data_IF_988933692376
#
_entry.id   IF_988933692376
#
_cell.length_a   1.000
_cell.length_b   1.000
_cell.length_c   1.000
_cell.angle_alpha   90.00
_cell.angle_beta   90.00
_cell.angle_gamma   90.00
#
_symmetry.space_group_name_H-M   'P 1'
#
loop_
_entity.id
_entity.type
_entity.pdbx_description
1 polymer ?
#
# COMPACT_ATOMS: atom_id res chain seq x y z
N UNK A 1 11.02 -2.67 -17.02
CA UNK A 1 10.48 -3.68 -17.91
C UNK A 1 9.52 -4.73 -16.83
N UNK A 2 8.48 -4.50 -17.57
CA UNK A 2 6.92 -5.29 -16.75
C UNK A 2 6.33 -5.45 -17.60
N UNK A 3 7.19 -6.14 -18.91
CA UNK A 3 6.20 -6.34 -19.82
C UNK A 3 6.14 -7.77 -20.03
N UNK A 4 6.36 -8.96 -19.63
CA UNK A 4 6.41 -10.29 -19.96
C UNK A 4 5.48 -11.27 -18.93
N UNK A 5 4.75 -10.71 -18.40
CA UNK A 5 4.00 -11.68 -17.20
C UNK A 5 2.52 -10.87 -16.76
N UNK A 6 1.70 -11.00 -17.41
CA UNK A 6 0.58 -10.91 -16.64
C UNK A 6 -0.36 -12.27 -16.69
N UNK A 7 -0.56 -12.43 -15.65
CA UNK A 7 -1.77 -13.66 -15.49
C UNK A 7 -2.58 -13.57 -15.85
N UNK A 8 -3.29 -15.02 -16.19
CA UNK A 8 -4.86 -15.20 -16.96
C UNK A 8 -5.81 -14.76 -15.60
N UNK A 9 -5.39 -14.63 -14.47
CA UNK A 9 -6.53 -14.34 -13.04
C UNK A 9 -6.96 -12.69 -12.84
N UNK A 10 -6.83 -11.83 -13.59
CA UNK A 10 -7.18 -10.47 -13.64
C UNK A 10 -8.70 -10.34 -13.50
N UNK A 11 -9.40 -11.66 -13.94
CA UNK A 11 -11.32 -11.41 -14.46
C UNK A 11 -11.79 -11.38 -13.98
N UNK A 12 -13.07 -11.31 -13.55
CA UNK A 12 -14.10 -11.63 -12.60
C UNK A 12 -14.84 -12.36 -13.41
N UNK A 13 -15.34 -13.31 -12.45
CA UNK A 13 -16.36 -14.25 -12.50
C UNK A 13 -17.77 -14.27 -12.30
N UNK A 14 -18.65 -13.15 -12.52
CA UNK A 14 -20.13 -12.44 -12.01
C UNK A 14 -20.92 -14.01 -12.13
N UNK A 15 -20.25 -14.74 -11.23
CA UNK A 15 -21.40 -15.91 -10.97
C UNK A 15 -21.79 -15.84 -9.21
N UNK A 16 -22.56 -14.97 -8.32
CA UNK A 16 -22.48 -15.20 -7.16
C UNK A 16 -24.81 -15.95 -7.39
N UNK A 17 -24.42 -17.25 -6.98
CA UNK A 17 -25.83 -17.64 -7.08
C UNK A 17 -26.63 -17.86 -5.58
N UNK A 18 -27.59 -16.87 -5.84
CA UNK A 18 -28.38 -17.00 -4.33
C UNK A 18 -28.96 -18.27 -3.77
N UNK A 19 -28.82 -18.92 -3.04
CA UNK A 19 -29.33 -20.14 -2.30
C UNK A 19 -27.91 -20.38 -1.37
N UNK A 20 -28.35 -20.51 0.22
CA UNK A 20 -28.05 -21.72 0.94
C UNK A 20 -28.00 -20.43 2.36
N UNK A 21 -29.38 -20.51 3.05
CA UNK A 21 -29.75 -20.13 3.93
C UNK A 21 -30.25 -21.29 4.99
N UNK A 22 -29.17 -21.95 5.15
CA UNK A 22 -29.45 -23.25 6.57
C UNK A 22 -29.37 -22.78 7.83
N UNK A 23 -30.52 -22.99 8.68
CA UNK A 23 -30.48 -23.00 10.51
C UNK A 23 -29.50 -24.10 10.89
N UNK A 24 -28.74 -22.87 11.74
CA UNK A 24 -28.42 -24.26 12.84
C UNK A 24 -28.21 -23.42 13.93
N UNK A 25 -29.38 -23.49 15.17
CA UNK A 25 -29.17 -23.55 16.57
C UNK A 25 -28.16 -23.74 16.73
N UNK A 26 -26.82 -23.06 17.79
CA UNK A 26 -26.01 -23.70 18.26
C UNK A 26 -25.93 -22.62 19.60
N UNK A 27 -25.50 -23.33 20.86
CA UNK A 27 -25.35 -22.89 22.24
C UNK A 27 -24.53 -21.60 22.43
N UNK A 28 -24.89 -20.56 22.91
CA UNK A 28 -23.75 -19.88 23.32
C UNK A 28 -23.28 -20.35 24.45
N UNK A 29 -22.08 -20.30 24.64
CA UNK A 29 -21.36 -19.99 25.64
C UNK A 29 -20.59 -18.29 25.66
N UNK A 30 -20.91 -17.62 26.27
CA UNK A 30 -20.46 -16.06 26.57
C UNK A 30 -18.94 -16.24 27.15
N UNK A 31 -17.86 -15.62 25.95
CA UNK A 31 -16.77 -15.35 26.27
C UNK A 31 -17.04 -13.55 26.35
N UNK A 32 -16.73 -12.76 27.13
CA UNK A 32 -16.79 -11.39 26.66
C UNK A 32 -15.57 -10.95 25.58
N UNK A 33 -16.14 -10.97 24.06
CA UNK A 33 -15.61 -10.26 23.30
C UNK A 33 -15.32 -8.70 23.76
N UNK A 34 -14.66 -8.21 23.93
CA UNK A 34 -13.88 -7.23 23.45
C UNK A 34 -14.41 -6.22 22.10
N UNK A 35 -15.12 -6.41 22.15
CA UNK A 35 -16.02 -5.49 20.92
C UNK A 35 -15.05 -4.10 21.00
N UNK A 36 -13.56 -4.43 19.99
CA UNK A 36 -13.09 -3.19 19.95
C UNK A 36 -14.22 -2.28 18.75
N UNK A 37 -14.95 -1.35 19.39
CA UNK A 37 -15.84 -0.68 18.55
C UNK A 37 -15.09 0.14 18.04
N UNK A 38 -15.21 0.01 16.45
CA UNK A 38 -14.93 0.26 15.21
C UNK A 38 -14.79 2.14 15.41
N UNK A 39 -13.78 2.40 15.52
CA UNK A 39 -14.12 4.22 15.49
C UNK A 39 -14.89 4.69 14.13
N UNK A 40 -15.98 5.30 14.38
CA UNK A 40 -16.29 5.81 13.05
C UNK A 40 -15.14 6.36 12.33
N UNK A 41 -15.39 6.55 11.08
CA UNK A 41 -14.28 6.90 10.78
C UNK A 41 -14.55 8.20 9.07
N UNK A 42 -13.90 9.18 9.73
CA UNK A 42 -14.13 10.46 8.28
C UNK A 42 -13.39 10.30 7.34
N UNK A 43 -14.01 10.29 5.71
CA UNK A 43 -13.33 10.22 5.19
C UNK A 43 -13.75 11.64 4.01
N UNK A 44 -12.45 12.17 3.28
CA UNK A 44 -12.70 13.55 2.74
C UNK A 44 -11.77 13.26 1.32
N UNK A 45 -11.88 13.79 0.09
CA UNK A 45 -11.42 13.94 -0.95
C UNK A 45 -10.71 15.12 -0.60
N UNK A 46 -9.41 15.15 -0.97
CA UNK A 46 -8.19 16.64 -0.42
C UNK A 46 -7.54 16.39 -1.74
N UNK A 47 -7.01 17.80 -1.86
CA UNK A 47 -6.31 18.27 -2.70
C UNK A 47 -4.54 18.65 -2.04
N UNK A 48 -3.36 17.92 -2.46
CA UNK A 48 -2.38 17.91 -2.10
C UNK A 48 -1.39 18.92 -2.86
N UNK A 49 -1.15 20.18 -3.11
CA UNK A 49 -0.17 20.90 -3.60
C UNK A 49 1.22 19.97 -3.88
N UNK A 50 2.01 19.96 -4.99
CA UNK A 50 3.34 19.34 -4.75
C UNK A 50 3.87 20.43 -5.91
N UNK A 51 5.42 19.66 -5.91
CA UNK A 51 6.00 20.75 -7.25
C UNK A 51 5.52 20.53 -8.24
N UNK A 52 4.89 19.70 -9.04
CA UNK A 52 4.56 19.40 -10.31
C UNK A 52 3.33 19.44 -10.35
N UNK A 53 2.02 20.12 -10.01
CA UNK A 53 0.67 20.67 -9.68
C UNK A 53 -0.36 20.16 -8.51
N UNK A 54 -0.99 19.82 -8.52
CA UNK A 54 -1.87 19.84 -7.58
C UNK A 54 -2.85 18.01 -7.94
N UNK A 55 -2.32 17.27 -6.55
CA UNK A 55 -2.36 15.72 -6.25
C UNK A 55 -4.14 15.89 -5.98
N UNK A 56 -5.29 15.25 -6.41
CA UNK A 56 -6.23 14.88 -6.00
C UNK A 56 -5.95 12.98 -5.16
N UNK A 57 -6.26 13.10 -4.01
CA UNK A 57 -6.49 12.02 -2.79
C UNK A 57 -7.09 11.74 -1.84
N UNK A 58 -7.29 11.11 -1.32
CA UNK A 58 -8.09 10.77 -0.29
C UNK A 58 -7.93 10.79 0.99
N UNK A 59 -8.13 11.47 2.23
CA UNK A 59 -8.23 11.49 3.64
C UNK A 59 -8.72 10.81 4.58
N UNK A 60 -8.22 9.62 5.23
CA UNK A 60 -9.02 9.74 6.36
C UNK A 60 -8.55 9.81 8.09
N UNK A 61 -9.37 9.73 8.55
CA UNK A 61 -9.08 9.78 10.34
C UNK A 61 -10.00 9.22 11.02
N UNK A 62 -10.16 8.77 12.27
CA UNK A 62 -10.70 8.21 13.69
C UNK A 62 -11.55 10.00 13.56
N UNK A 63 -13.55 9.56 13.89
CA UNK A 63 -14.29 10.76 13.98
C UNK A 63 -13.94 11.10 15.34
N UNK A 64 -14.04 12.16 15.76
CA UNK A 64 -13.75 12.39 17.09
C UNK A 64 -12.94 13.59 17.75
N UNK A 65 -12.28 13.91 18.75
CA UNK A 65 -11.34 14.66 18.91
C UNK A 65 -9.93 13.97 19.35
N UNK A 66 -9.17 13.93 18.90
CA UNK A 66 -7.79 13.16 19.12
C UNK A 66 -6.19 13.46 18.09
N UNK A 67 -5.57 12.72 18.15
CA UNK A 67 -4.49 12.90 17.36
C UNK A 67 -3.60 11.35 17.05
N UNK A 68 -3.48 11.40 16.09
CA UNK A 68 -2.96 9.58 15.39
C UNK A 68 -1.91 10.25 14.51
N UNK A 69 -0.90 8.60 15.01
CA UNK A 69 0.13 8.68 13.80
C UNK A 69 -0.74 9.04 12.50
N UNK A 70 0.50 9.12 11.65
CA UNK A 70 0.16 9.49 9.74
C UNK A 70 0.81 8.37 9.52
N UNK A 71 -0.37 8.01 8.37
CA UNK A 71 0.63 6.59 7.07
C UNK A 71 0.10 7.08 6.09
N UNK A 72 1.52 7.02 5.00
CA UNK A 72 0.97 7.45 3.35
C UNK A 72 0.97 5.72 2.67
N UNK A 73 -0.51 6.23 1.93
CA UNK A 73 -0.78 4.53 1.33
C UNK A 73 -0.49 4.43 -0.36
N UNK A 74 0.38 4.03 -0.75
CA UNK A 74 0.82 3.82 -2.20
C UNK A 74 0.04 2.99 -2.96
N UNK A 75 -0.93 3.49 -3.98
CA UNK A 75 -1.84 2.26 -4.74
C UNK A 75 -0.46 1.23 -5.66
N UNK A 76 -1.55 0.76 -5.99
CA UNK A 76 -1.09 -0.40 -7.03
C UNK A 76 -1.40 0.64 -8.44
N UNK A 77 -0.44 0.01 -9.89
CA UNK A 77 -1.00 0.61 -10.98
C UNK A 77 -1.93 0.89 -11.66
N UNK A 78 -2.86 0.34 -10.90
CA UNK A 78 -4.51 0.98 -11.30
C UNK A 78 -4.73 2.04 -10.46
N UNK A 79 -4.08 2.94 -9.56
CA UNK A 79 -4.18 3.70 -8.91
C UNK A 79 -5.58 3.94 -7.69
N UNK A 80 -5.80 5.32 -7.71
CA UNK A 80 -6.77 5.17 -6.49
C UNK A 80 -7.84 5.67 -7.03
N UNK A 81 -8.49 3.92 -6.15
CA UNK A 81 -10.22 3.52 -6.14
C UNK A 81 -10.63 2.61 -5.17
N UNK A 82 -11.77 2.52 -5.23
CA UNK A 82 -12.84 1.80 -4.06
C UNK A 82 -11.48 0.80 -2.86
N UNK A 83 -10.72 0.29 -3.82
CA UNK A 83 -9.96 -0.99 -3.01
C UNK A 83 -9.39 -0.13 -2.10
N UNK A 84 -8.55 0.57 -2.56
CA UNK A 84 -7.41 1.68 -1.60
C UNK A 84 -7.88 2.62 -0.63
N UNK A 85 -9.50 2.91 -1.29
CA UNK A 85 -10.16 3.80 -0.03
C UNK A 85 -10.77 2.69 1.08
N UNK A 86 -11.56 1.60 0.81
CA UNK A 86 -11.49 0.85 2.08
C UNK A 86 -10.47 0.15 2.72
N UNK A 87 -8.57 0.43 2.47
CA UNK A 87 -7.77 -0.11 3.26
C UNK A 87 -7.42 1.62 4.06
N UNK A 88 -7.73 2.48 3.39
CA UNK A 88 -7.79 3.75 4.12
C UNK A 88 -8.40 3.88 5.37
N UNK A 89 -9.87 3.37 5.13
CA UNK A 89 -10.97 3.27 6.22
C UNK A 89 -10.22 2.56 7.27
N UNK A 90 -9.68 1.01 6.96
CA UNK A 90 -9.41 -0.08 7.79
C UNK A 90 -8.31 0.70 8.86
N UNK A 91 -7.48 1.52 8.03
CA UNK A 91 -6.06 1.83 8.93
C UNK A 91 -6.72 2.69 9.67
N UNK A 92 -7.65 4.07 9.55
CA UNK A 92 -8.59 5.12 9.80
C UNK A 92 -9.30 4.41 11.38
N UNK A 93 -9.77 3.50 11.41
CA UNK A 93 -10.39 2.66 11.99
C UNK A 93 -9.90 1.95 13.44
N UNK A 94 -8.27 2.19 12.81
CA UNK A 94 -7.29 1.74 13.88
C UNK A 94 -6.70 2.57 14.63
N UNK A 95 -7.01 3.70 14.25
CA UNK A 95 -6.40 4.91 14.96
C UNK A 95 -5.07 5.59 13.94
N UNK A 96 -5.42 5.92 12.43
CA UNK A 96 -4.33 6.56 12.06
C UNK A 96 -5.09 7.48 11.43
N UNK A 97 -4.29 8.44 10.71
CA UNK A 97 -4.31 9.68 10.13
C UNK A 97 -3.82 9.05 8.39
N UNK A 98 -4.58 8.43 7.45
CA UNK A 98 -3.99 8.22 6.16
C UNK A 98 -4.11 8.85 5.21
N UNK A 99 -3.73 9.40 4.50
CA UNK A 99 -3.76 10.20 2.85
C UNK A 99 -3.29 8.80 1.41
N UNK A 100 -4.21 8.72 1.07
CA UNK A 100 -4.01 7.54 -0.31
C UNK A 100 -3.87 8.50 -1.78
N UNK A 101 -2.92 9.23 -1.93
CA UNK A 101 -3.01 10.09 -2.90
C UNK A 101 -3.48 9.11 -4.25
N UNK A 102 -3.29 10.18 -5.36
CA UNK A 102 -3.47 9.54 -7.09
C UNK A 102 -1.97 9.16 -7.24
N UNK A 103 -1.77 8.42 -7.67
CA UNK A 103 0.40 8.43 -8.05
C UNK A 103 0.19 9.15 -9.68
N UNK A 104 -0.98 9.32 -10.40
CA UNK A 104 -0.77 9.34 -11.64
C UNK A 104 -1.80 10.93 -11.83
N UNK A 105 -1.65 12.07 -10.87
CA UNK A 105 -2.34 13.26 -10.89
C UNK A 105 -1.44 14.02 -11.76
N UNK A 106 -0.23 13.97 -12.70
CA UNK A 106 0.28 14.61 -13.41
C UNK A 106 -0.30 14.29 -14.85
N UNK A 107 -0.88 13.02 -14.87
CA UNK A 107 -1.64 12.46 -16.16
C UNK A 107 -3.11 12.40 -15.88
N UNK A 108 -3.93 12.04 -15.03
CA UNK A 108 -5.02 11.79 -14.86
C UNK A 108 -5.58 11.80 -13.21
N UNK A 109 -6.85 12.38 -13.43
CA UNK A 109 -7.37 12.28 -12.08
C UNK A 109 -8.15 11.03 -11.98
N UNK A 110 -8.26 10.86 -10.28
CA UNK A 110 -9.20 9.69 -9.84
C UNK A 110 -10.35 9.45 -9.85
N UNK A 111 -10.55 8.12 -10.02
CA UNK A 111 -10.04 6.95 -11.02
C UNK A 111 -9.48 6.80 -12.22
N UNK A 112 -8.29 6.21 -12.55
CA UNK A 112 -7.89 5.82 -13.52
C UNK A 112 -8.30 5.19 -14.49
N UNK A 113 -9.10 3.87 -13.94
CA UNK A 113 -9.79 3.10 -14.49
C UNK A 113 -11.30 3.38 -14.22
N UNK A 114 -12.04 2.97 -15.60
CA UNK A 114 -13.46 2.53 -15.60
C UNK A 114 -13.90 1.29 -15.02
N UNK A 115 -15.18 1.04 -14.72
CA UNK A 115 -15.63 -0.04 -14.61
C UNK A 115 -15.22 -1.46 -15.41
N UNK A 116 -15.52 -1.02 -16.57
CA UNK A 116 -14.95 -1.57 -17.69
C UNK A 116 -13.66 -2.04 -18.64
N UNK A 117 -13.06 -1.72 -17.34
CA UNK A 117 -11.66 -1.65 -17.57
C UNK A 117 -10.76 -3.32 -17.41
N UNK A 118 -10.12 -3.62 -18.46
CA UNK A 118 -9.44 -4.78 -18.74
C UNK A 118 -8.19 -4.72 -18.66
N UNK A 119 -7.17 -5.36 -18.29
CA UNK A 119 -5.77 -5.74 -17.86
C UNK A 119 -5.46 -5.95 -19.32
N UNK A 120 -6.11 -7.12 -19.70
CA UNK A 120 -5.85 -8.08 -21.10
C UNK A 120 -6.45 -6.94 -22.11
N UNK A 121 -6.70 -5.68 -22.32
CA UNK A 121 -6.98 -4.73 -23.43
C UNK A 121 -5.60 -3.77 -23.50
N UNK A 122 -4.89 -4.07 -24.29
CA UNK A 122 -3.22 -3.77 -24.90
C UNK A 122 -3.40 -2.09 -24.68
N UNK A 123 -4.43 -1.34 -24.89
CA UNK A 123 -4.88 -0.19 -25.47
C UNK A 123 -4.95 0.42 -23.95
N UNK A 124 -5.49 -0.10 -23.13
CA UNK A 124 -5.74 0.40 -21.59
C UNK A 124 -4.71 -0.25 -20.92
N UNK A 125 -4.04 -0.90 -20.64
CA UNK A 125 -2.95 -1.46 -20.38
C UNK A 125 -1.77 -0.18 -20.20
N UNK A 126 -1.77 -0.24 -21.76
CA UNK A 126 -0.80 0.92 -22.40
C UNK A 126 -0.49 2.34 -21.68
N UNK A 127 -1.94 2.70 -21.97
CA UNK A 127 -2.13 4.18 -20.45
C UNK A 127 -1.84 4.18 -19.70
N UNK A 128 -1.91 2.74 -18.95
CA UNK A 128 -2.04 3.15 -17.53
C UNK A 128 -0.24 2.99 -17.10
N UNK A 129 1.02 1.96 -18.20
CA UNK A 129 2.51 2.22 -18.45
C UNK A 129 2.60 3.60 -18.96
N UNK A 130 1.88 4.25 -19.51
CA UNK A 130 1.60 5.73 -19.99
C UNK A 130 1.78 6.62 -18.77
N UNK A 131 0.74 6.68 -17.88
CA UNK A 131 1.04 7.30 -16.62
C UNK A 131 2.31 7.04 -15.53
N UNK A 132 2.31 6.01 -15.45
CA UNK A 132 3.75 5.16 -14.71
C UNK A 132 4.85 5.59 -15.29
N UNK A 133 5.19 5.74 -16.18
CA UNK A 133 6.24 6.43 -17.06
C UNK A 133 6.21 8.27 -17.15
N UNK A 134 5.21 8.83 -16.50
CA UNK A 134 5.36 10.14 -16.52
C UNK A 134 6.39 10.46 -15.06
N UNK A 135 6.12 9.19 -14.20
CA UNK A 135 6.37 9.32 -12.74
C UNK A 135 7.89 9.14 -12.53
N UNK A 136 9.00 10.52 -12.38
CA UNK A 136 10.46 10.34 -12.16
C UNK A 136 11.00 10.03 -10.83
N UNK A 137 11.98 9.62 -10.81
CA UNK A 137 12.56 9.36 -9.33
C UNK A 137 12.45 10.61 -8.87
N UNK A 138 12.79 11.99 -8.95
CA UNK A 138 12.98 12.95 -8.27
C UNK A 138 11.61 13.67 -7.91
N UNK A 139 10.32 13.13 -8.67
CA UNK A 139 8.76 13.90 -8.82
C UNK A 139 8.51 12.78 -7.85
N UNK A 140 8.50 11.83 -7.54
CA UNK A 140 8.00 10.32 -6.64
C UNK A 140 8.76 11.18 -4.92
N UNK A 141 9.83 11.65 -5.12
CA UNK A 141 11.11 11.95 -3.82
C UNK A 141 10.02 13.43 -3.64
N UNK A 142 10.08 14.06 -4.32
CA UNK A 142 9.28 15.56 -4.11
C UNK A 142 7.28 15.61 -3.34
N UNK A 143 7.26 14.63 -4.16
CA UNK A 143 5.42 13.77 -3.79
C UNK A 143 5.98 13.09 -2.85
N UNK A 144 6.38 12.44 -2.06
CA UNK A 144 6.52 11.99 -0.76
C UNK A 144 6.61 13.17 0.31
N UNK A 145 7.74 13.98 0.01
CA UNK A 145 7.84 15.15 1.06
C UNK A 145 6.75 16.24 1.44
N UNK A 146 5.94 16.50 0.07
CA UNK A 146 4.61 16.81 0.09
C UNK A 146 3.37 16.10 0.72
N UNK A 147 3.71 15.15 0.84
CA UNK A 147 2.23 14.06 1.03
C UNK A 147 2.43 13.89 2.70
N UNK A 148 3.76 13.90 3.30
CA UNK A 148 3.66 14.02 4.70
C UNK A 148 3.71 15.31 5.08
N UNK A 149 4.11 16.29 4.85
CA UNK A 149 4.09 17.76 4.66
C UNK A 149 2.20 17.93 5.05
N UNK A 150 1.60 17.76 3.99
CA UNK A 150 0.56 17.65 4.15
C UNK A 150 -0.20 16.89 5.73
N UNK A 151 -0.13 15.48 5.34
CA UNK A 151 -0.32 15.04 6.48
C UNK A 151 -0.10 15.77 7.80
N UNK A 152 1.03 15.97 8.73
CA UNK A 152 1.81 17.06 9.32
C UNK A 152 0.56 18.10 9.43
N UNK A 153 0.18 18.68 8.12
CA UNK A 153 -0.67 19.86 8.57
C UNK A 153 -1.83 19.74 8.82
N UNK A 154 -2.47 18.33 9.51
CA UNK A 154 -3.82 17.73 9.63
C UNK A 154 -3.86 18.12 10.93
N UNK A 155 -4.56 18.74 11.69
CA UNK A 155 -4.97 19.08 12.86
C UNK A 155 -5.81 17.87 14.01
N UNK A 156 -5.65 16.38 13.27
CA UNK A 156 -5.92 15.21 13.62
C UNK A 156 -4.39 14.22 13.70
N UNK A 157 -3.41 14.86 12.99
CA UNK A 157 -2.16 14.31 13.04
C UNK A 157 -1.13 14.58 13.91
N UNK A 158 -0.71 13.72 14.71
CA UNK A 158 0.23 13.18 16.03
C UNK A 158 1.68 13.68 15.63
N UNK A 159 1.72 14.93 15.30
CA UNK A 159 3.09 15.37 14.31
C UNK A 159 4.25 15.08 15.64
N UNK A 160 4.54 14.93 16.84
CA UNK A 160 5.53 14.44 17.36
C UNK A 160 5.73 12.78 16.96
N UNK A 161 4.86 12.10 16.70
CA UNK A 161 4.94 10.63 16.36
C UNK A 161 5.18 10.18 15.01
N UNK A 162 6.24 9.12 14.86
CA UNK A 162 6.73 8.59 13.16
C UNK A 162 5.39 8.31 12.34
N UNK A 163 5.78 8.34 11.58
CA UNK A 163 4.69 7.98 10.26
C UNK A 163 5.27 6.23 9.30
N UNK A 164 4.09 5.98 9.15
CA UNK A 164 4.50 5.12 8.27
C UNK A 164 3.96 5.31 7.04
N UNK A 165 4.72 4.33 6.13
CA UNK A 165 4.44 3.83 4.76
C UNK A 165 4.06 2.83 4.28
N UNK A 166 3.16 2.71 3.86
CA UNK A 166 2.93 1.26 2.51
C UNK A 166 2.46 1.50 1.19
N UNK A 167 2.75 0.41 0.28
CA UNK A 167 2.38 0.12 -1.19
C UNK A 167 2.55 -0.59 -1.76
N UNK A 168 1.81 -0.95 -2.44
CA UNK A 168 1.23 -2.03 -3.30
C UNK A 168 1.81 -2.26 -4.78
N UNK A 169 2.33 -3.20 -5.08
CA UNK A 169 3.06 -3.64 -6.78
C UNK A 169 3.94 -2.45 -6.84
N UNK A 170 3.56 -1.53 -7.78
CA UNK A 170 4.54 -0.24 -8.03
C UNK A 170 4.71 -0.07 -6.65
N UNK A 171 3.54 0.57 -6.05
CA UNK A 171 3.63 1.24 -4.55
C UNK A 171 4.77 0.96 -3.79
N UNK A 172 4.95 -0.52 -3.67
CA UNK A 172 6.10 -1.09 -2.61
C UNK A 172 7.45 -0.36 -2.98
N UNK A 173 7.65 -0.05 -4.63
CA UNK A 173 9.03 0.41 -4.65
C UNK A 173 9.32 1.72 -4.26
N UNK A 174 7.30 2.13 -4.26
CA UNK A 174 7.36 3.89 -4.10
C UNK A 174 7.33 4.47 -2.41
N UNK A 175 7.44 3.20 -1.72
CA UNK A 175 7.34 3.26 -0.33
C UNK A 175 8.62 3.45 0.38
N UNK A 176 9.62 2.67 -0.30
CA UNK A 176 11.45 2.08 -0.38
C UNK A 176 11.83 3.91 -0.49
N UNK A 177 11.28 4.15 -1.12
CA UNK A 177 11.72 5.97 -2.06
C UNK A 177 11.18 6.99 -1.13
N UNK A 178 10.18 7.06 -0.45
CA UNK A 178 9.45 7.18 0.37
C UNK A 178 10.28 7.58 2.00
N UNK A 179 10.79 6.46 2.08
CA UNK A 179 11.57 6.64 3.30
C UNK A 179 12.92 6.73 3.21
N UNK A 180 13.26 7.04 2.02
CA UNK A 180 14.73 7.92 1.65
C UNK A 180 14.53 8.92 1.36
N UNK A 181 12.95 9.41 1.11
CA UNK A 181 13.06 11.17 0.80
C UNK A 181 12.96 11.85 2.01
N UNK A 182 12.45 10.94 2.87
CA UNK A 182 12.03 11.53 4.06
C UNK A 182 11.97 11.03 5.66
N UNK A 183 13.35 10.40 6.01
CA UNK A 183 13.68 9.18 6.88
C UNK A 183 13.69 9.76 8.21
N UNK A 184 14.06 11.40 8.49
CA UNK A 184 13.48 11.56 9.56
C UNK A 184 12.15 11.38 10.22
N UNK A 185 11.11 10.92 9.35
CA UNK A 185 9.48 11.17 9.72
C UNK A 185 8.71 9.87 9.30
N UNK A 186 9.97 9.18 8.61
CA UNK A 186 8.98 7.76 8.21
C UNK A 186 9.98 6.75 8.99
N UNK A 187 8.82 6.11 9.80
CA UNK A 187 9.72 4.90 10.80
C UNK A 187 9.20 3.38 10.49
N UNK A 188 7.95 3.12 9.55
CA UNK A 188 8.08 1.69 9.17
C UNK A 188 7.75 1.87 7.82
N UNK A 189 8.03 1.29 6.90
CA UNK A 189 7.46 0.65 5.72
C UNK A 189 7.14 -1.04 5.54
N UNK A 190 6.02 -0.81 4.76
CA UNK A 190 5.30 -2.11 4.50
C UNK A 190 4.99 -2.19 2.81
N UNK A 191 5.75 -3.22 1.73
CA UNK A 191 5.70 -3.46 0.75
C UNK A 191 5.23 -4.70 0.73
N UNK A 192 4.01 -4.59 -0.35
CA UNK A 192 3.07 -6.09 -0.84
C UNK A 192 3.17 -6.18 -2.21
N UNK A 193 3.55 -7.32 -2.38
CA UNK A 193 3.93 -8.01 -3.81
C UNK A 193 4.65 -7.00 -4.92
N UNK A 194 5.51 -6.16 -4.28
CA UNK A 194 6.51 -4.97 -4.68
C UNK A 194 7.15 -5.69 -6.36
N UNK A 195 6.98 -7.20 -6.42
CA UNK A 195 7.94 -7.61 -7.43
C UNK A 195 9.16 -7.58 -7.38
N UNK A 196 9.43 -7.43 -8.95
CA UNK A 196 11.11 -7.22 -9.15
C UNK A 196 11.14 -6.03 -9.66
N UNK A 197 10.29 -4.94 -9.12
CA UNK A 197 10.19 -3.60 -9.06
C UNK A 197 11.45 -3.04 -7.14
N UNK A 198 11.32 -4.17 -6.69
CA UNK A 198 12.42 -4.17 -5.42
C UNK A 198 13.89 -4.31 -5.54
N UNK A 199 14.40 -5.08 -6.28
CA UNK A 199 15.56 -5.05 -6.70
C UNK A 199 15.72 -5.42 -8.31
N UNK A 200 16.74 -4.50 -8.85
CA UNK A 200 16.77 -4.41 -10.62
C UNK A 200 18.24 -3.78 -10.36
N UNK A 201 18.90 -3.51 -11.98
CA UNK A 201 20.23 -3.57 -12.17
C UNK A 201 20.17 -2.08 -12.27
N UNK A 202 19.45 -1.42 -11.91
CA UNK A 202 19.14 0.48 -12.04
C UNK A 202 20.37 1.04 -11.25
N UNK A 203 20.63 1.75 -11.34
CA UNK A 203 21.86 2.40 -10.02
C UNK A 203 20.55 3.06 -8.81
N UNK A 204 19.57 3.58 -9.48
CA UNK A 204 18.31 3.90 -8.19
C UNK A 204 17.40 2.41 -8.17
N UNK A 205 17.88 1.31 -8.11
CA UNK A 205 17.08 0.58 -7.53
C UNK A 205 16.38 0.39 -5.52
N UNK A 206 15.20 -0.01 -5.49
CA UNK A 206 14.50 0.83 -3.96
C UNK A 206 15.73 -0.09 -3.07
N UNK A 207 16.08 -0.91 -3.19
CA UNK A 207 17.43 -2.29 -2.16
C UNK A 207 18.54 -0.89 -1.93
N UNK A 208 18.87 -0.07 -2.78
CA UNK A 208 19.93 0.44 -2.80
C UNK A 208 20.00 2.03 -2.24
N UNK A 209 18.57 1.92 -1.62
CA UNK A 209 18.05 3.24 -1.00
C UNK A 209 18.00 3.28 0.62
N UNK A 210 18.05 1.67 1.16
CA UNK A 210 17.61 1.39 2.54
C UNK A 210 18.65 1.84 3.19
N UNK A 211 20.50 2.22 2.93
CA UNK A 211 21.08 2.76 4.26
C UNK A 211 20.93 4.08 4.18
N UNK A 212 20.06 4.74 3.29
CA UNK A 212 19.76 6.38 3.68
C UNK A 212 17.96 6.35 4.50
N UNK A 213 17.91 5.41 4.83
CA UNK A 213 16.43 5.12 5.82
C UNK A 213 16.85 4.97 7.41
N UNK A 214 15.64 5.27 8.35
CA UNK A 214 15.59 5.03 9.60
C UNK A 214 14.65 3.91 9.93
N UNK A 215 13.60 3.54 9.31
CA UNK A 215 12.60 2.85 9.07
C UNK A 215 13.01 1.15 9.39
N UNK A 216 11.94 0.69 10.14
CA UNK A 216 11.68 -0.54 10.31
C UNK A 216 10.47 -1.21 8.77
N UNK A 217 10.94 -2.14 8.29
CA UNK A 217 10.71 -2.78 7.09
C UNK A 217 9.55 -4.03 7.25
N UNK A 218 8.39 -4.42 6.47
CA UNK A 218 8.01 -5.17 6.02
C UNK A 218 7.75 -5.15 4.55
N UNK A 219 8.30 -6.53 4.40
CA UNK A 219 8.10 -6.68 2.83
C UNK A 219 7.38 -8.40 2.75
N UNK A 220 6.26 -8.11 2.44
CA UNK A 220 5.63 -9.36 2.01
C UNK A 220 5.69 -9.83 0.34
N UNK A 221 5.99 -10.87 0.10
CA UNK A 221 6.07 -10.75 -1.21
C UNK A 221 5.41 -11.83 -1.95
N UNK A 222 4.85 -12.05 -3.36
CA UNK A 222 4.11 -12.92 -3.79
C UNK A 222 4.94 -14.36 -4.62
N UNK A 223 4.45 -15.39 -4.41
CA UNK A 223 4.99 -16.97 -4.38
C UNK A 223 5.34 -16.79 -6.29
N UNK A 224 4.73 -16.59 -7.08
CA UNK A 224 4.73 -16.20 -8.48
C UNK A 224 5.98 -15.07 -8.67
N UNK A 225 5.94 -13.59 -8.01
CA UNK A 225 7.15 -12.97 -8.05
C UNK A 225 8.59 -13.62 -8.03
N UNK A 226 8.56 -14.41 -6.41
CA UNK A 226 9.55 -14.94 -6.24
C UNK A 226 10.04 -15.83 -7.13
N UNK A 227 8.98 -17.26 -7.60
CA UNK A 227 9.69 -18.07 -8.68
C UNK A 227 10.40 -17.33 -10.07
N UNK A 228 9.99 -16.12 -10.14
CA UNK A 228 10.34 -15.12 -11.37
C UNK A 228 11.90 -14.62 -10.75
N UNK A 229 11.88 -14.31 -9.78
CA UNK A 229 13.21 -14.02 -9.06
C UNK A 229 13.63 -14.51 -7.99
N UNK A 230 13.61 -15.12 -7.69
CA UNK A 230 14.06 -16.21 -6.66
C UNK A 230 15.08 -15.47 -5.59
N UNK A 231 15.83 -15.11 -6.26
CA UNK A 231 17.27 -14.54 -5.52
C UNK A 231 17.20 -12.67 -4.83
N UNK A 232 15.79 -12.34 -5.05
CA UNK A 232 15.52 -10.96 -4.65
C UNK A 232 15.05 -11.25 -3.21
N UNK A 233 14.47 -11.75 -2.46
CA UNK A 233 14.40 -12.01 -1.07
C UNK A 233 15.45 -11.98 -0.33
N UNK A 234 16.65 -12.87 -0.86
CA UNK A 234 17.82 -12.95 -0.37
C UNK A 234 18.96 -11.41 -0.88
N UNK A 235 19.15 -11.09 -1.37
CA UNK A 235 19.49 -9.23 -2.06
C UNK A 235 18.94 -8.97 -1.29
N UNK A 236 17.98 -8.37 -0.49
CA UNK A 236 16.73 -7.67 -0.06
C UNK A 236 17.50 -7.99 1.48
N UNK A 237 17.12 -8.96 2.14
CA UNK A 237 17.78 -9.67 3.37
C UNK A 237 19.14 -9.28 3.54
N UNK A 238 20.32 -9.44 2.60
CA UNK A 238 21.32 -8.71 2.55
C UNK A 238 21.74 -7.26 2.32
N UNK A 239 21.31 -6.39 1.67
CA UNK A 239 20.98 -5.22 2.08
C UNK A 239 20.13 -4.69 3.18
N UNK A 240 19.30 -5.19 3.82
CA UNK A 240 19.10 -4.75 5.28
C UNK A 240 20.46 -5.20 6.10
N UNK A 241 20.39 -6.35 6.45
CA UNK A 241 21.87 -6.73 7.16
C UNK A 241 22.83 -5.69 6.91
N UNK A 242 23.22 -5.52 5.82
CA UNK A 242 24.23 -4.61 5.32
C UNK A 242 24.44 -3.45 6.03
N UNK A 243 22.73 -2.53 5.74
CA UNK A 243 22.64 -1.22 6.42
C UNK A 243 22.00 -1.30 7.58
N UNK A 244 22.74 -2.47 8.25
CA UNK A 244 21.40 -2.50 9.94
C UNK A 244 20.07 -2.13 10.11
N UNK A 245 19.41 -2.40 9.31
CA UNK A 245 17.96 -2.20 9.14
C UNK A 245 17.09 -3.15 9.21
N UNK A 246 16.53 -3.27 10.42
CA UNK A 246 15.48 -4.04 10.78
C UNK A 246 14.57 -4.37 9.33
N UNK A 247 14.23 -5.64 9.27
CA UNK A 247 13.70 -6.19 8.15
C UNK A 247 13.26 -7.49 8.65
N UNK A 248 11.16 -7.60 7.83
CA UNK A 248 11.18 -9.00 7.88
C UNK A 248 10.51 -9.39 6.39
N UNK A 249 11.24 -10.03 5.23
CA UNK A 249 10.86 -10.72 4.35
C UNK A 249 10.96 -11.78 3.69
N UNK A 250 9.47 -11.59 3.76
CA UNK A 250 8.50 -13.23 3.40
C UNK A 250 7.70 -13.05 2.05
N UNK A 251 7.59 -14.67 1.67
CA UNK A 251 7.28 -14.90 0.64
C UNK A 251 5.24 -15.42 1.35
N UNK A 252 4.85 -15.01 0.72
CA UNK A 252 3.12 -15.63 0.92
C UNK A 252 2.85 -16.20 -0.17
N UNK A 253 1.79 -17.06 0.16
CA UNK A 253 1.23 -18.38 -0.89
C UNK A 253 -0.12 -17.79 -1.68
N UNK A 254 0.20 -16.80 -2.22
CA UNK A 254 -0.48 -16.34 -2.74
C UNK A 254 0.39 -15.36 -4.12
N UNK A 255 -0.92 -14.82 -5.35
CA UNK A 255 -0.35 -14.42 -6.59
C UNK A 255 -0.04 -12.79 -6.09
N UNK A 256 0.56 -12.32 -7.16
CA UNK A 256 1.03 -11.21 -7.02
C UNK A 256 -0.51 -10.12 -7.51
N UNK A 257 -0.77 -9.67 -6.34
CA UNK A 257 -2.44 -8.51 -5.94
C UNK A 257 -3.09 -9.13 -5.12
N UNK A 258 -2.42 -10.16 -4.54
CA UNK A 258 -3.53 -10.84 -2.88
C UNK A 258 -4.53 -10.01 -2.72
N UNK A 259 -3.50 -8.69 -2.15
CA UNK A 259 -3.95 -7.90 -0.42
C UNK A 259 -5.20 -6.96 -1.29
N UNK A 260 -5.39 -7.16 -2.18
CA UNK A 260 -6.29 -6.11 -3.00
C UNK A 260 -7.65 -6.80 -3.33
N UNK A 261 -8.96 -5.97 -2.51
CA UNK A 261 -9.77 -6.76 -3.07
C UNK A 261 -10.14 -6.10 -3.94
N UNK A 262 -11.10 -7.03 -4.11
CA UNK A 262 -11.80 -7.05 -5.78
C UNK A 262 -11.32 -7.41 -6.83
N UNK A 263 -10.10 -7.43 -6.60
CA UNK A 263 -9.10 -8.09 -8.00
C UNK A 263 -9.36 -10.03 -7.76
N UNK A 264 -9.29 -11.18 -8.84
CA UNK A 264 -9.50 -12.26 -9.23
C UNK A 264 -8.52 -12.94 -8.18
N UNK A 265 -7.63 -12.83 -7.91
CA UNK A 265 -6.39 -13.34 -6.85
C UNK A 265 -6.49 -12.46 -5.77
N UNK A 266 -7.18 -12.11 -5.20
CA UNK A 266 -7.19 -11.49 -4.02
C UNK A 266 -7.21 -13.09 -2.98
N UNK A 267 -6.57 -13.12 -2.11
CA UNK A 267 -6.18 -14.11 -0.92
C UNK A 267 -6.99 -13.75 0.58
N UNK A 268 -8.06 -14.10 0.83
CA UNK A 268 -8.58 -12.93 2.32
C UNK A 268 -7.33 -13.44 3.18
N UNK A 269 -7.11 -14.93 3.34
CA UNK A 269 -6.49 -15.57 4.51
C UNK A 269 -5.07 -14.80 4.52
N UNK A 270 -4.05 -14.61 3.26
CA UNK A 270 -2.93 -14.36 3.16
C UNK A 270 -3.29 -12.66 3.12
N UNK A 271 -3.71 -11.80 2.81
CA UNK A 271 -4.39 -10.80 3.38
C UNK A 271 -4.51 -9.90 4.31
N UNK A 272 -5.01 -10.83 5.67
CA UNK A 272 -5.34 -11.01 6.68
C UNK A 272 -4.17 -11.37 7.43
N UNK A 273 -3.24 -12.08 7.01
CA UNK A 273 -2.02 -12.38 7.55
C UNK A 273 -0.75 -11.33 7.37
N UNK A 274 -0.79 -10.60 5.96
CA UNK A 274 -0.26 -9.53 6.00
C UNK A 274 -0.80 -8.36 6.50
N UNK A 275 -1.62 -8.33 6.50
CA UNK A 275 -2.15 -7.07 7.70
C UNK A 275 -2.08 -7.35 9.26
N UNK A 276 -2.26 -8.23 9.72
CA UNK A 276 -1.67 -8.56 10.88
C UNK A 276 -0.12 -8.35 11.18
N UNK A 277 0.48 -8.23 10.24
CA UNK A 277 1.97 -8.68 10.15
C UNK A 277 1.87 -6.77 10.41
N UNK A 278 1.65 -6.13 9.05
CA UNK A 278 1.67 -4.90 9.04
C UNK A 278 1.48 -4.03 10.33
N UNK A 279 -0.02 -4.17 11.11
CA UNK A 279 -0.64 -3.74 12.30
C UNK A 279 0.73 -3.90 13.25
N UNK A 280 1.19 -4.63 13.26
CA UNK A 280 2.07 -5.35 14.54
C UNK A 280 3.45 -4.21 14.59
N UNK A 281 4.06 -4.27 12.96
CA UNK A 281 4.87 -2.93 12.40
C UNK A 281 4.53 -1.38 12.72
N UNK A 282 3.26 -1.09 12.65
CA UNK A 282 2.79 -0.29 13.11
C UNK A 282 3.14 0.34 14.32
N UNK A 283 2.46 -0.39 15.22
CA UNK A 283 2.36 -0.30 16.67
C UNK A 283 3.38 -0.17 17.18
N UNK A 284 4.93 -1.01 16.92
CA UNK A 284 5.80 -1.20 17.21
C UNK A 284 6.59 0.03 16.60
N UNK A 285 5.97 0.68 15.73
CA UNK A 285 7.31 1.95 15.31
C UNK A 285 6.94 3.10 15.18
N UNK A 286 5.46 3.72 15.69
CA UNK A 286 4.64 4.80 15.11
C UNK A 286 4.37 5.11 16.56
N UNK A 287 5.02 5.28 17.62
CA UNK A 287 4.96 5.68 19.01
C UNK A 287 5.43 6.98 19.13
#
# INVERSE_FOLDING_TARGET
MCDEFIHPGLVEDHRLSRRSFGLMTAVAASLPASALAQSEVVEKDVEVKTADGVCDAALFHPAGKGSWPAVLVWPDIMGLRPAFRDMGRRLAAQGYVVLVPNPFYRSAHAPVIGESFDFNNQEQRNRLFGYRSAMTDAGIDHDAQAYLAFLDSQPETAKTKKAGVQGYCMGGALSFRTAAAVPARVAAVGSFHGGNGLVTKEANSPHLLIPKTSATYLVCQAQNDDMQQPQMKDDLKAAFVAAKRPATVEVYQANHGWCVKGGAVYNEGEAERAWAALTKLYQSNLV
#
